data_IF_280422823509
#
_entry.id   IF_280422823509
#
_cell.length_a   1.000
_cell.length_b   1.000
_cell.length_c   1.000
_cell.angle_alpha   90.00
_cell.angle_beta   90.00
_cell.angle_gamma   90.00
#
_symmetry.space_group_name_H-M   'P 1'
#
loop_
_entity.id
_entity.type
_entity.pdbx_description
1 polymer ?
#
# COMPACT_ATOMS: atom_id res chain seq x y z
N UNK A 1 -15.51 11.04 1.93
CA UNK A 1 -14.31 10.69 2.03
C UNK A 1 -13.27 10.60 1.61
N UNK A 2 -12.24 10.88 1.02
CA UNK A 2 -11.00 10.50 0.33
C UNK A 2 -10.19 9.43 0.14
N UNK A 3 -10.42 8.51 0.48
CA UNK A 3 -8.88 7.95 0.96
C UNK A 3 -8.12 7.41 -0.31
N UNK A 4 -7.11 6.82 0.08
CA UNK A 4 -5.76 6.65 -0.90
C UNK A 4 -4.28 5.31 -0.40
N UNK A 5 -4.02 5.05 -0.98
CA UNK A 5 -3.57 3.40 -0.21
C UNK A 5 -1.57 4.58 -0.22
N UNK A 6 -1.05 4.18 0.44
CA UNK A 6 0.52 3.77 0.62
C UNK A 6 0.87 2.54 0.72
N UNK A 7 1.99 2.28 -0.33
CA UNK A 7 2.71 1.32 -0.71
C UNK A 7 4.10 1.33 -0.13
N UNK A 8 4.57 0.64 0.76
CA UNK A 8 6.03 0.25 1.00
C UNK A 8 6.48 -1.04 0.88
N UNK A 9 7.54 -0.74 -0.09
CA UNK A 9 8.73 -1.87 0.06
C UNK A 9 10.14 -1.86 0.06
N UNK A 10 10.22 -2.17 0.94
CA UNK A 10 12.30 -1.94 2.00
C UNK A 10 11.93 0.17 1.48
N UNK A 11 13.34 0.57 1.24
CA UNK A 11 12.91 1.90 1.08
C UNK A 11 12.19 2.52 -0.21
N UNK A 12 11.27 1.76 -1.09
CA UNK A 12 10.49 2.45 -2.42
C UNK A 12 9.22 2.48 -1.28
N UNK A 13 8.47 3.82 -1.85
CA UNK A 13 7.34 3.92 -1.45
C UNK A 13 6.76 4.55 -2.60
N UNK A 14 5.37 3.85 -2.37
CA UNK A 14 4.70 4.38 -3.45
C UNK A 14 3.05 4.68 -2.97
N UNK A 15 2.19 5.81 -3.91
CA UNK A 15 0.92 6.78 -3.50
C UNK A 15 0.09 6.28 -4.41
N UNK A 16 -1.17 5.51 -4.35
CA UNK A 16 -2.49 5.48 -5.05
C UNK A 16 -2.89 6.75 -5.35
N UNK A 17 -3.64 6.85 -6.44
CA UNK A 17 -4.68 7.99 -6.67
C UNK A 17 -5.17 8.26 -5.58
N UNK A 18 -6.19 9.24 -5.06
CA UNK A 18 -7.14 9.56 -4.62
C UNK A 18 -9.02 9.09 -4.88
N UNK A 19 -8.84 8.51 -4.22
CA UNK A 19 -10.69 7.52 -4.58
C UNK A 19 -11.03 8.74 -4.16
N UNK A 20 -11.27 9.43 -4.81
CA UNK A 20 -12.44 10.59 -4.85
C UNK A 20 -13.93 10.87 -5.15
N UNK A 21 -15.02 11.07 -3.95
CA UNK A 21 -16.35 10.79 -3.96
C UNK A 21 -17.07 9.51 -4.05
N UNK A 22 -16.00 7.85 -3.74
CA UNK A 22 -16.41 7.05 -4.09
C UNK A 22 -16.83 6.20 -2.83
N UNK A 23 -17.24 6.70 -1.91
CA UNK A 23 -18.04 6.26 -0.41
C UNK A 23 -17.05 5.15 0.26
N UNK A 24 -17.59 4.18 1.00
CA UNK A 24 -16.80 3.53 1.93
C UNK A 24 -16.15 2.69 1.39
N UNK A 25 -16.66 2.02 -0.01
CA UNK A 25 -15.90 1.14 -0.69
C UNK A 25 -14.87 1.23 -1.90
N UNK A 26 -13.88 1.94 -1.60
CA UNK A 26 -13.02 2.25 -2.80
C UNK A 26 -12.44 1.39 -3.63
N UNK A 27 -12.35 1.48 -4.87
CA UNK A 27 -11.92 0.99 -6.25
C UNK A 27 -10.66 1.10 -6.86
N UNK A 28 -9.65 1.08 -6.72
CA UNK A 28 -8.16 1.91 -7.27
C UNK A 28 -8.01 1.26 -8.68
N UNK A 29 -8.26 0.00 -9.07
CA UNK A 29 -7.51 -0.90 -10.23
C UNK A 29 -6.18 -0.32 -10.81
N UNK A 30 -5.44 0.06 -9.57
CA UNK A 30 -3.98 0.45 -9.78
C UNK A 30 -2.96 -0.75 -9.81
N UNK A 31 -1.69 -0.60 -10.85
CA UNK A 31 -1.05 -1.38 -10.81
C UNK A 31 0.50 -1.08 -9.89
N UNK A 32 1.62 -0.91 -9.51
CA UNK A 32 2.54 -0.86 -8.90
C UNK A 32 3.69 -1.74 -8.63
N UNK A 33 5.09 -1.28 -9.85
CA UNK A 33 5.89 -2.12 -9.43
C UNK A 33 7.09 -1.85 -8.86
N UNK A 34 7.64 -3.01 -7.77
CA UNK A 34 8.71 -2.63 -7.21
C UNK A 34 10.04 -3.12 -7.43
N UNK A 35 11.35 -2.78 -7.25
CA UNK A 35 12.59 -3.03 -7.62
C UNK A 35 13.17 -4.13 -6.56
N UNK A 36 12.92 -5.71 -7.19
CA UNK A 36 13.89 -5.99 -6.27
C UNK A 36 15.32 -6.32 -5.90
N UNK A 37 16.05 -5.36 -6.34
CA UNK A 37 17.30 -5.41 -6.50
C UNK A 37 17.79 -4.68 -5.30
N UNK A 38 18.71 -5.11 -4.68
CA UNK A 38 19.53 -4.59 -3.06
C UNK A 38 18.80 -4.71 -2.02
N UNK A 39 18.25 -5.61 -1.81
CA UNK A 39 18.43 -6.58 -0.24
C UNK A 39 18.99 -7.35 0.38
N UNK A 40 20.38 -6.93 0.34
CA UNK A 40 21.28 -7.53 1.00
C UNK A 40 21.04 -7.43 2.65
N UNK A 41 20.37 -8.55 3.53
CA UNK A 41 19.46 -8.67 4.51
C UNK A 41 19.22 -9.55 4.86
N UNK A 42 19.16 -11.05 5.67
CA UNK A 42 18.58 -11.76 5.93
C UNK A 42 16.84 -11.69 5.76
N UNK A 43 16.53 -12.87 5.02
CA UNK A 43 14.90 -13.25 4.78
C UNK A 43 13.80 -12.64 5.42
N UNK A 44 13.78 -11.68 6.10
CA UNK A 44 12.83 -10.87 6.48
C UNK A 44 12.37 -9.39 6.46
N UNK A 45 12.77 -9.11 5.28
CA UNK A 45 13.01 -7.53 5.20
C UNK A 45 11.96 -7.57 4.09
N UNK A 46 11.81 -8.17 3.08
CA UNK A 46 10.92 -8.75 1.95
C UNK A 46 9.06 -8.47 2.40
N UNK A 47 8.87 -7.56 2.89
CA UNK A 47 7.51 -7.10 3.33
C UNK A 47 6.72 -5.77 2.05
N UNK A 48 6.05 -6.00 1.77
CA UNK A 48 5.12 -4.71 1.29
C UNK A 48 3.95 -4.65 2.12
N UNK A 49 4.16 -3.27 3.15
CA UNK A 49 2.81 -3.05 4.01
C UNK A 49 2.17 -2.29 2.86
N UNK A 50 0.46 -2.03 3.08
CA UNK A 50 -0.57 -1.08 2.64
C UNK A 50 -0.71 -0.43 3.49
N UNK A 51 -0.96 1.10 3.78
CA UNK A 51 -1.64 1.53 4.88
C UNK A 51 -3.01 2.63 4.06
N UNK A 52 -4.18 2.62 4.38
CA UNK A 52 -5.28 3.07 4.15
C UNK A 52 -4.93 4.46 4.80
N UNK A 53 -5.19 5.22 4.01
CA UNK A 53 -4.86 6.92 4.57
C UNK A 53 -6.54 7.65 3.79
N UNK A 54 -7.29 8.46 5.09
CA UNK A 54 -8.28 9.32 4.35
C UNK A 54 -8.20 10.54 5.14
N UNK A 55 -8.66 11.53 4.06
CA UNK A 55 -8.72 12.80 4.24
C UNK A 55 -9.95 13.51 4.42
N UNK A 56 -10.21 13.71 5.80
CA UNK A 56 -11.55 14.05 6.39
C UNK A 56 -11.69 15.53 5.89
N UNK A 57 -13.34 15.73 5.53
CA UNK A 57 -13.47 17.10 4.87
C UNK A 57 -14.11 17.97 6.44
N UNK A 58 -13.46 17.85 7.22
CA UNK A 58 -14.37 18.13 8.85
C UNK A 58 -12.78 18.55 9.31
N UNK A 59 -11.47 17.62 9.18
CA UNK A 59 -11.03 18.28 9.81
C UNK A 59 -9.54 18.63 9.90
N UNK A 60 -9.65 19.16 7.91
CA UNK A 60 -8.21 19.05 7.08
C UNK A 60 -6.77 17.97 7.44
N UNK A 61 -7.01 16.76 8.31
CA UNK A 61 -6.44 16.33 8.50
C UNK A 61 -6.52 14.76 7.89
N UNK A 62 -5.07 14.33 7.89
CA UNK A 62 -5.46 12.52 7.16
C UNK A 62 -4.93 11.80 8.16
N UNK A 63 -6.26 11.07 8.33
CA UNK A 63 -6.38 9.77 9.14
C UNK A 63 -5.89 8.29 8.66
N UNK A 64 -5.44 7.89 9.32
CA UNK A 64 -4.76 6.18 8.98
C UNK A 64 -6.06 5.29 9.46
N UNK A 65 -6.57 4.78 8.05
CA UNK A 65 -7.75 3.82 8.14
C UNK A 65 -7.41 2.46 8.91
N UNK A 66 -6.38 1.45 7.98
CA UNK A 66 -5.90 0.49 8.50
C UNK A 66 -4.87 0.11 7.70
N UNK A 67 -3.94 -1.15 8.26
CA UNK A 67 -2.55 -1.34 8.04
C UNK A 67 -3.05 -2.91 7.46
N UNK A 68 -2.24 -3.29 6.48
CA UNK A 68 -1.82 -4.68 5.90
C UNK A 68 -0.35 -4.93 5.61
N UNK A 69 0.02 -6.30 5.74
CA UNK A 69 1.52 -6.50 5.46
C UNK A 69 1.22 -7.73 4.86
N UNK A 70 1.76 -7.64 4.21
CA UNK A 70 1.91 -9.14 3.14
C UNK A 70 3.66 -9.64 2.83
N UNK A 71 3.98 -10.70 2.99
CA UNK A 71 5.39 -11.54 2.54
C UNK A 71 5.76 -11.26 1.00
N UNK A 72 6.85 -11.34 0.13
CA UNK A 72 7.16 -11.35 -1.00
C UNK A 72 6.95 -12.89 -1.53
N UNK A 73 7.97 -13.16 -0.48
CA UNK A 73 7.46 -14.73 -0.13
C UNK A 73 6.59 -15.63 0.14
N UNK A 74 5.23 -15.10 0.57
CA UNK A 74 3.94 -15.75 0.32
C UNK A 74 2.82 -15.79 -1.01
N UNK A 75 3.55 -14.24 -1.71
CA UNK A 75 3.10 -13.92 -2.96
C UNK A 75 3.65 -14.87 -4.31
N UNK A 76 4.90 -14.68 -4.18
CA UNK A 76 5.58 -15.50 -4.86
C UNK A 76 5.69 -17.29 -4.75
N UNK A 77 5.35 -17.78 -3.66
CA UNK A 77 5.06 -19.11 -3.16
C UNK A 77 3.11 -19.31 -3.34
N UNK A 78 2.71 -18.23 -3.66
CA UNK A 78 1.36 -18.51 -4.46
C UNK A 78 1.14 -18.32 -5.67
N UNK A 79 2.17 -18.05 -6.34
CA UNK A 79 1.82 -18.21 -7.75
C UNK A 79 1.42 -16.79 -8.32
N UNK A 80 1.29 -15.89 -7.46
CA UNK A 80 0.44 -14.13 -8.35
C UNK A 80 1.62 -13.50 -8.58
N UNK A 81 1.19 -12.44 -9.89
CA UNK A 81 2.13 -11.17 -10.43
C UNK A 81 1.54 -10.35 -10.64
#
# INVERSE_FOLDING_TARGET
>A
MDPYVLIQYGSQECKSRVAQDVGKNPVWNEKFKFKTENLGGANNQHKITFESWTRTPSLLTTLSVNQRKVYVKDVISSGRE
#
